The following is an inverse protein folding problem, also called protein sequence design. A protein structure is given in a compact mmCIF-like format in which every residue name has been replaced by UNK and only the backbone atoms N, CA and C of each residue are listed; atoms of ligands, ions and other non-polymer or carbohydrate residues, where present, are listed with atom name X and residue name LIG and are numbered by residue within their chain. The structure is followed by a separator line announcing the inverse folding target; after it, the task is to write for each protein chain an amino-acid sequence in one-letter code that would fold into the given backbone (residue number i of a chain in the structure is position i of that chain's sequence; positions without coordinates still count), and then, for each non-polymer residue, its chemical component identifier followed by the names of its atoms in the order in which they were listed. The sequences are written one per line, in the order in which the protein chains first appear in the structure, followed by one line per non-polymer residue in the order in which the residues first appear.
data_IF_472424682209
#
_entry.id   IF_472424682209
#
_cell.length_a   1.000
_cell.length_b   1.000
_cell.length_c   1.000
_cell.angle_alpha   90.00
_cell.angle_beta   90.00
_cell.angle_gamma   90.00
#
_symmetry.space_group_name_H-M   'P 1'
#
loop_
_entity.id
_entity.type
_entity.pdbx_description
1 polymer ?
#
# COMPACT_ATOMS: atom_id res chain seq x y z
N UNK A 1 -9.38 -5.66 6.92
CA UNK A 1 -9.05 -5.58 5.95
C UNK A 1 -9.71 -4.25 5.30
N UNK A 2 -8.96 -2.73 4.84
CA UNK A 2 -9.16 -1.45 4.63
C UNK A 2 -8.27 -1.26 3.33
N UNK A 3 -8.89 -0.17 2.98
CA UNK A 3 -8.75 0.61 1.91
C UNK A 3 -8.79 1.69 1.99
N UNK A 4 -7.75 2.41 0.51
CA UNK A 4 -7.12 3.85 0.83
C UNK A 4 -7.09 4.24 -0.95
N UNK A 5 -7.68 4.96 -0.83
CA UNK A 5 -8.11 5.73 -2.23
C UNK A 5 -6.78 7.08 -2.63
N UNK A 6 -6.17 6.43 -3.52
CA UNK A 6 -4.81 7.50 -3.44
C UNK A 6 -5.51 8.66 -4.17
N UNK A 7 -4.72 9.78 -3.48
CA UNK A 7 -4.60 11.41 -4.36
C UNK A 7 -3.40 11.33 -5.07
N UNK A 8 -3.87 12.92 -5.46
CA UNK A 8 -2.42 12.80 -6.53
C UNK A 8 -1.53 13.59 -6.27
N UNK A 9 -1.53 13.74 -4.80
CA UNK A 9 -0.19 13.83 -3.64
C UNK A 9 0.73 12.20 -3.76
N UNK A 10 -0.07 11.34 -3.56
CA UNK A 10 0.05 9.89 -3.73
C UNK A 10 0.29 9.17 -4.68
N UNK A 11 -0.22 9.73 -6.04
CA UNK A 11 0.56 9.08 -7.51
C UNK A 11 1.33 9.14 -7.74
N UNK A 12 2.08 8.49 -9.17
CA UNK A 12 3.52 8.89 -9.76
C UNK A 12 4.47 8.39 -8.73
N UNK A 13 3.86 7.51 -7.45
CA UNK A 13 5.18 6.79 -6.93
C UNK A 13 4.85 5.11 -7.15
N UNK A 14 6.03 4.20 -6.67
CA UNK A 14 5.83 3.10 -6.70
C UNK A 14 4.78 2.08 -5.21
N UNK A 15 4.22 1.33 -6.01
CA UNK A 15 2.95 0.42 -4.52
C UNK A 15 4.27 0.09 -3.00
N UNK A 16 5.59 0.07 -3.00
CA UNK A 16 6.20 -0.05 -2.12
C UNK A 16 6.69 1.15 -1.21
N UNK A 17 7.15 1.82 -2.29
CA UNK A 17 7.65 3.78 -1.37
C UNK A 17 5.83 3.93 -1.01
N UNK A 18 4.98 3.98 -1.55
CA UNK A 18 3.28 4.62 -0.82
C UNK A 18 3.08 3.55 0.63
N UNK A 19 3.89 2.12 0.56
CA UNK A 19 3.31 1.42 1.41
C UNK A 19 4.63 1.64 2.68
N UNK A 20 5.30 2.02 1.99
CA UNK A 20 6.65 2.27 3.50
C UNK A 20 6.77 3.46 3.73
N UNK A 21 5.91 4.60 3.38
CA UNK A 21 5.55 5.74 3.90
C UNK A 21 4.57 6.05 5.04
N UNK A 22 2.98 4.92 4.44
CA UNK A 22 2.31 4.78 5.34
C UNK A 22 2.13 3.51 6.42
N UNK A 23 2.61 2.93 6.39
CA UNK A 23 3.43 1.77 7.54
C UNK A 23 4.57 1.84 7.75
N UNK A 24 4.74 2.84 8.34
CA UNK A 24 5.71 3.02 9.37
C UNK A 24 6.91 2.24 9.81
N UNK A 25 5.64 1.48 10.65
CA UNK A 25 6.18 0.45 11.74
C UNK A 25 6.35 -1.09 11.40
N UNK A 26 5.94 -1.33 9.58
CA UNK A 26 6.75 -2.09 9.06
C UNK A 26 8.08 -2.24 8.28
N UNK A 27 8.87 -3.35 8.93
CA UNK A 27 9.98 -3.19 7.82
C UNK A 27 10.04 -3.26 6.43
N UNK A 28 10.84 -3.16 5.51
CA UNK A 28 10.71 -3.58 4.30
C UNK A 28 10.21 -4.82 4.17
N UNK A 29 11.47 -6.03 4.90
CA UNK A 29 11.49 -7.01 4.45
C UNK A 29 9.57 -7.60 4.72
N UNK A 30 9.06 -7.01 6.09
CA UNK A 30 7.25 -7.25 6.19
C UNK A 30 6.60 -6.82 5.17
N UNK A 31 7.09 -5.36 4.06
CA UNK A 31 6.06 -5.08 3.51
C UNK A 31 6.51 -5.89 2.13
N UNK A 32 7.52 -6.51 1.94
CA UNK A 32 7.44 -7.20 0.70
C UNK A 32 6.79 -8.40 0.63
N UNK A 33 6.77 -8.81 2.04
CA UNK A 33 6.19 -10.51 2.70
C UNK A 33 4.71 -9.53 2.03
N UNK A 34 4.04 -8.85 2.56
CA UNK A 34 2.68 -8.11 2.18
C UNK A 34 2.22 -8.95 0.41
N UNK A 35 3.21 -8.34 -0.04
CA UNK A 35 3.18 -8.43 -1.75
C UNK A 35 2.88 -9.91 -1.85
N UNK A 36 4.65 -10.81 -1.76
CA UNK A 36 4.47 -11.96 -2.22
C UNK A 36 3.24 -12.54 -1.02
N UNK A 37 2.56 -12.59 -0.24
CA UNK A 37 1.13 -13.73 0.49
C UNK A 37 0.05 -12.56 -0.42
N UNK A 38 0.16 -12.18 -1.69
CA UNK A 38 -1.54 -11.45 -1.77
C UNK A 38 -1.97 -10.67 -1.19
N UNK A 39 -1.31 -9.71 0.14
CA UNK A 39 -2.16 -8.45 1.02
C UNK A 39 -2.07 -7.53 -0.10
N UNK A 40 -1.52 -7.48 -0.77
CA UNK A 40 -1.93 -6.27 -1.40
C UNK A 40 -2.55 -5.95 -2.70
N UNK A 41 -3.72 -5.46 -2.85
CA UNK A 41 -4.35 -5.39 -4.04
C UNK A 41 -4.55 -4.37 -4.79
N UNK A 42 -4.29 -3.50 -6.04
CA UNK A 42 -4.55 -2.85 -6.68
C UNK A 42 -6.22 -2.61 -7.42
N UNK A 43 -7.22 -1.87 -7.33
CA UNK A 43 -8.58 -2.25 -8.05
C UNK A 43 -9.02 -3.51 -8.14
N UNK A 44 -8.78 -3.95 -6.58
CA UNK A 44 -9.40 -5.16 -6.67
C UNK A 44 -8.47 -6.27 -7.52
N UNK A 45 -7.27 -6.22 -7.72
CA UNK A 45 -6.15 -6.98 -8.99
C UNK A 45 -4.88 -7.45 -7.90
N UNK A 46 -4.81 -8.23 -7.95
CA UNK A 46 -2.53 -8.46 -7.38
C UNK A 46 -1.87 -7.55 -8.24
N UNK A 47 -0.88 -6.99 -7.02
CA UNK A 47 -0.37 -5.68 -7.29
C UNK A 47 1.07 -6.04 -7.21
N UNK A 48 2.05 -5.78 -8.07
CA UNK A 48 3.58 -5.69 -8.11
C UNK A 48 4.67 -4.59 -6.93
N UNK A 49 5.00 -4.41 -6.00
CA UNK A 49 5.48 -3.86 -5.44
C UNK A 49 6.11 -2.94 -6.33
N UNK A 50 6.75 -2.64 -7.30
CA UNK A 50 7.25 -2.24 -8.11
C UNK A 50 5.88 -1.34 -8.90
N UNK A 51 4.97 -1.56 -8.77
CA UNK A 51 3.79 -0.97 -9.78
C UNK A 51 3.69 0.68 -9.57
N UNK A 52 3.87 1.48 -10.70
CA UNK A 52 3.60 2.65 -10.28
C UNK A 52 1.63 3.00 -10.35
N UNK A 53 2.11 3.63 -9.33
CA UNK A 53 0.26 4.19 -8.82
C UNK A 53 -0.30 5.54 -9.39
N UNK A 54 -1.56 5.35 -9.75
CA UNK A 54 -2.30 6.67 -10.33
C UNK A 54 -3.26 7.44 -9.24
N UNK A 55 -3.36 8.71 -9.65
CA UNK A 55 -4.51 9.45 -8.69
C UNK A 55 -5.93 8.52 -9.15
N UNK A 56 -6.64 8.53 -8.17
CA UNK A 56 -8.00 7.62 -7.93
C UNK A 56 -7.95 6.36 -7.68
N UNK A 57 -7.21 5.58 -8.16
CA UNK A 57 -6.66 4.06 -8.08
C UNK A 57 -6.84 4.17 -6.03
N UNK A 58 -7.41 2.42 -6.12
CA UNK A 58 -8.11 1.96 -4.75
C UNK A 58 -6.95 1.17 -4.37
N UNK A 59 -6.23 1.77 -3.55
CA UNK A 59 -5.39 0.36 -3.54
C UNK A 59 -5.91 -0.27 -2.08
N UNK A 60 -6.10 -1.62 -1.47
CA UNK A 60 -6.42 -2.55 -0.44
C UNK A 60 -5.75 -3.36 0.34
N UNK A 61 -5.85 -3.27 1.26
CA UNK A 61 -4.69 -3.62 2.46
C UNK A 61 -5.45 -5.04 2.98
N UNK A 62 -4.89 -6.27 2.97
CA UNK A 62 -5.62 -7.34 3.86
C UNK A 62 -4.69 -7.57 5.38
N UNK A 63 -4.36 -6.36 6.38
CA UNK A 63 -3.43 -6.68 6.69
C UNK A 63 -4.39 -5.85 8.18
N UNK A 64 -3.76 -5.63 9.31
CA UNK A 64 -4.50 -4.95 10.69
C UNK A 64 -4.59 -3.62 10.20
N UNK A 65 -5.26 -2.56 10.49
CA UNK A 65 -4.94 -1.25 10.34
C UNK A 65 -3.84 -0.74 11.59
N UNK A 66 -2.91 -0.14 10.82
CA UNK A 66 -1.64 0.03 11.76
C UNK A 66 -2.29 1.16 12.65
N UNK A 67 -1.63 1.18 13.80
CA UNK A 67 -2.61 2.13 14.42
C UNK A 67 -1.61 3.44 14.10
N UNK A 68 -2.22 4.28 13.52
CA UNK A 68 -2.48 5.64 12.83
C UNK A 68 -1.91 6.45 13.90
N UNK A 69 -1.06 6.58 14.57
CA UNK A 69 -0.90 7.36 15.87
C UNK A 69 -0.64 8.96 14.83
N UNK A 70 -1.28 9.47 15.29
CA UNK A 70 -1.51 10.94 14.79
C UNK A 70 -0.67 11.57 13.95
N UNK A 71 -1.01 11.50 12.65
CA UNK A 71 -0.20 12.24 11.72
C UNK A 71 -0.34 13.76 11.59
#
# INVERSE_FOLDING_TARGET
MFEIRLTESEAGQRADRFLRKYLKEYSLGDIYKLFRKNKVKLNGRRVKENQMLNEGDLLQLYIEKPDAGDI
#
